data_IF_212106149637
#
_entry.id   IF_212106149637
#
_cell.length_a   1.000
_cell.length_b   1.000
_cell.length_c   1.000
_cell.angle_alpha   90.00
_cell.angle_beta   90.00
_cell.angle_gamma   90.00
#
_symmetry.space_group_name_H-M   'P 1'
#
loop_
_entity.id
_entity.type
_entity.pdbx_description
1 polymer ?
#
# COMPACT_ATOMS: atom_id res chain seq x y z
N UNK A 1 5.08 21.80 12.82
CA UNK A 1 5.78 21.22 11.24
C UNK A 1 5.97 19.25 11.63
N UNK A 2 4.81 18.79 11.69
CA UNK A 2 4.63 16.86 12.15
C UNK A 2 5.07 16.91 11.08
N UNK A 3 6.56 16.40 11.07
CA UNK A 3 6.69 15.66 9.57
C UNK A 3 5.86 14.71 9.72
N UNK A 4 5.08 13.82 8.28
CA UNK A 4 4.13 13.37 7.96
C UNK A 4 4.99 11.79 7.86
N UNK A 5 6.18 11.87 8.61
CA UNK A 5 7.28 10.36 8.54
C UNK A 5 6.87 9.54 8.04
N UNK A 6 5.09 8.92 7.86
CA UNK A 6 4.62 7.55 7.48
C UNK A 6 4.54 8.23 5.77
N UNK A 7 4.22 9.49 5.35
CA UNK A 7 4.02 9.88 3.93
C UNK A 7 5.40 9.55 3.29
N UNK A 8 6.15 10.43 3.93
CA UNK A 8 7.35 9.98 3.15
C UNK A 8 8.06 9.12 2.79
N UNK A 9 7.90 8.02 3.81
CA UNK A 9 8.35 6.81 3.72
C UNK A 9 7.44 6.02 3.00
N UNK A 10 6.21 6.67 2.36
CA UNK A 10 5.46 5.92 1.40
C UNK A 10 6.04 6.26 -0.34
N UNK A 11 6.04 7.35 -0.15
CA UNK A 11 6.56 8.13 -1.66
C UNK A 11 8.38 7.92 -1.88
N UNK A 12 8.78 7.50 -0.51
CA UNK A 12 10.34 6.59 -1.02
C UNK A 12 10.43 5.34 -1.70
N UNK A 13 8.77 4.59 -1.05
CA UNK A 13 8.69 3.16 -1.37
C UNK A 13 8.00 2.96 -3.13
N UNK A 14 7.29 4.09 -2.98
CA UNK A 14 6.69 4.61 -4.53
C UNK A 14 8.06 4.32 -5.74
N UNK A 15 8.80 5.11 -5.01
CA UNK A 15 9.85 5.46 -6.00
C UNK A 15 10.77 3.87 -6.09
N UNK A 16 10.97 3.36 -5.42
CA UNK A 16 11.69 1.91 -5.43
C UNK A 16 10.90 0.97 -6.29
N UNK A 17 9.73 0.77 -5.53
CA UNK A 17 8.92 -0.30 -5.99
C UNK A 17 8.33 0.06 -7.64
N UNK A 18 7.98 1.52 -7.75
CA UNK A 18 6.86 1.59 -9.26
C UNK A 18 8.08 2.55 -9.96
N UNK A 19 8.62 2.70 -9.95
CA UNK A 19 10.01 3.85 -11.14
C UNK A 19 10.79 2.61 -11.40
N UNK A 20 11.32 1.61 -9.92
CA UNK A 20 12.40 1.34 -10.34
C UNK A 20 11.90 -0.76 -10.72
N UNK A 21 13.00 -0.85 -12.03
CA UNK A 21 12.52 -2.03 -12.15
C UNK A 21 12.91 -3.49 -11.60
N UNK A 22 13.95 -2.65 -11.00
CA UNK A 22 15.20 -4.05 -10.00
C UNK A 22 14.10 -4.33 -9.31
N UNK A 23 12.86 -3.52 -8.56
CA UNK A 23 12.32 -3.71 -7.30
C UNK A 23 10.84 -4.00 -7.28
N UNK A 24 10.46 -3.67 -8.46
CA UNK A 24 9.30 -3.59 -9.16
C UNK A 24 8.69 -5.00 -9.27
N UNK A 25 9.62 -6.04 -9.37
CA UNK A 25 9.14 -7.08 -8.92
C UNK A 25 8.97 -8.12 -7.30
N UNK A 26 9.63 -7.19 -6.36
CA UNK A 26 9.85 -7.54 -5.21
C UNK A 26 8.49 -7.89 -4.08
N UNK A 27 8.26 -9.24 -4.24
CA UNK A 27 6.92 -9.54 -3.11
C UNK A 27 7.32 -9.12 -2.13
N UNK A 28 7.90 -9.04 -0.73
CA UNK A 28 8.05 -8.22 0.05
C UNK A 28 8.24 -7.11 0.19
N UNK A 29 8.92 -5.78 -0.94
CA UNK A 29 8.74 -4.55 -1.19
C UNK A 29 7.29 -4.19 -1.50
N UNK A 30 6.63 -4.90 -2.61
CA UNK A 30 5.31 -4.62 -2.83
C UNK A 30 3.97 -4.51 -1.63
N UNK A 31 4.57 -6.20 -1.03
CA UNK A 31 4.03 -6.05 0.46
C UNK A 31 3.91 -5.29 1.58
N UNK A 32 5.49 -4.62 1.70
CA UNK A 32 5.49 -3.18 2.18
C UNK A 32 4.83 -2.01 2.24
N UNK A 33 4.80 -2.23 0.75
CA UNK A 33 4.14 -0.77 -0.01
C UNK A 33 2.41 -0.53 0.82
N UNK A 34 2.10 -1.28 -0.24
CA UNK A 34 0.47 -1.32 0.19
C UNK A 34 0.15 -2.05 2.04
N UNK A 35 0.79 -2.40 2.44
CA UNK A 35 0.75 -2.40 3.92
C UNK A 35 0.55 -1.03 4.58
N UNK A 36 1.48 0.05 4.56
CA UNK A 36 1.97 1.02 5.15
C UNK A 36 0.98 2.03 4.26
N UNK A 37 0.43 2.00 3.21
CA UNK A 37 -0.68 2.47 2.93
C UNK A 37 -1.91 2.59 3.27
N UNK A 38 -2.13 1.17 3.87
CA UNK A 38 -3.00 0.90 4.45
C UNK A 38 -3.66 1.47 6.05
N UNK A 39 -2.27 1.67 6.15
CA UNK A 39 -2.45 2.48 7.66
C UNK A 39 -1.98 4.06 7.77
N UNK A 40 -1.37 4.61 6.64
CA UNK A 40 -1.19 5.65 6.93
C UNK A 40 -2.21 6.89 5.67
N UNK A 41 -2.22 6.08 4.53
CA UNK A 41 -3.03 6.34 3.43
C UNK A 41 -4.03 5.44 2.33
N UNK A 42 -5.04 4.98 2.81
CA UNK A 42 -6.03 4.36 2.41
C UNK A 42 -6.78 4.57 0.83
N UNK A 43 -6.35 6.02 0.59
CA UNK A 43 -6.41 6.49 -0.66
C UNK A 43 -5.76 5.78 -1.74
N UNK A 44 -4.85 5.12 -1.12
CA UNK A 44 -3.89 4.96 -2.49
C UNK A 44 -3.18 3.31 -2.57
N UNK A 45 -4.25 2.64 -1.85
CA UNK A 45 -4.74 0.96 -1.50
C UNK A 45 -4.95 0.59 -2.95
N UNK A 46 -5.73 1.18 -3.73
CA UNK A 46 -6.65 0.90 -4.88
C UNK A 46 -5.74 1.00 -5.60
N UNK A 47 -4.89 2.04 -5.81
CA UNK A 47 -4.20 2.46 -7.14
C UNK A 47 -2.83 0.84 -7.33
N UNK A 48 -2.40 0.73 -5.66
CA UNK A 48 -1.28 -0.19 -5.82
C UNK A 48 -1.76 -1.53 -5.63
N UNK A 49 -3.03 -2.10 -5.70
CA UNK A 49 -4.12 -3.42 -5.61
C UNK A 49 -3.86 -3.06 -7.67
N UNK A 50 -4.34 -2.32 -8.41
CA UNK A 50 -4.32 -2.53 -9.81
C UNK A 50 -2.76 -2.19 -10.49
N UNK A 51 -1.88 -2.01 -9.60
CA UNK A 51 -0.73 -1.57 -10.41
C UNK A 51 0.53 -2.87 -10.06
N UNK A 52 0.44 -3.32 -8.92
CA UNK A 52 1.27 -4.38 -8.12
C UNK A 52 0.67 -5.76 -8.38
N UNK A 53 1.25 -6.90 -9.31
CA UNK A 53 1.27 -8.37 -9.32
C UNK A 53 1.89 -9.44 -8.94
N UNK A 54 2.35 -8.46 -7.80
CA UNK A 54 3.29 -10.06 -6.77
C UNK A 54 3.39 -9.51 -4.98
N UNK A 55 2.16 -9.20 -4.62
CA UNK A 55 1.74 -8.79 -3.38
C UNK A 55 0.97 -10.20 -3.00
N UNK A 56 0.83 -10.34 -1.57
CA UNK A 56 -0.32 -11.16 -0.67
C UNK A 56 -1.03 -10.79 -0.75
N UNK A 57 -2.34 -10.91 -1.49
CA UNK A 57 -3.82 -10.33 -1.62
C UNK A 57 -4.36 -11.05 0.16
N UNK A 58 -4.61 -12.24 0.33
CA UNK A 58 -4.51 -12.33 1.59
C UNK A 58 -4.39 -11.61 2.65
N UNK A 59 -3.01 -11.65 2.84
CA UNK A 59 -2.87 -10.42 4.15
C UNK A 59 -3.18 -9.38 3.58
N UNK A 60 -3.51 -8.61 2.97
CA UNK A 60 -3.77 -7.42 2.41
C UNK A 60 -5.40 -7.49 2.54
N UNK A 61 -5.91 -8.34 2.51
CA UNK A 61 -7.46 -8.51 2.97
C UNK A 61 -8.05 -8.04 3.94
N UNK A 62 -6.95 -9.41 4.92
CA UNK A 62 -7.23 -9.29 6.44
C UNK A 62 -6.77 -7.88 7.00
N UNK A 63 -5.67 -7.21 6.50
CA UNK A 63 -5.35 -6.00 6.77
C UNK A 63 -6.47 -5.32 6.47
N UNK A 64 -6.34 -4.35 5.55
CA UNK A 64 -7.35 -4.03 4.64
C UNK A 64 -9.17 -4.02 5.88
N UNK A 65 -9.26 -5.34 5.93
CA UNK A 65 -10.73 -5.53 6.76
C UNK A 65 -10.76 -4.59 8.36
N UNK A 66 -9.58 -4.88 8.62
CA UNK A 66 -9.10 -4.96 10.30
C UNK A 66 -9.03 -2.83 10.37
N UNK A 67 -8.30 -2.48 9.34
CA UNK A 67 -8.41 -0.88 8.88
C UNK A 67 -9.71 -0.57 8.58
N UNK A 68 -10.79 -1.64 8.79
CA UNK A 68 -12.62 -0.88 7.96
C UNK A 68 -12.42 -0.54 6.98
N UNK A 69 -11.55 -0.76 5.58
CA UNK A 69 -11.17 0.01 4.25
C UNK A 69 -12.15 -1.12 3.73
N UNK A 70 -13.32 -1.67 3.86
CA UNK A 70 -14.50 -2.14 3.08
C UNK A 70 -16.01 -0.85 2.86
N UNK A 71 -15.92 -0.92 2.03
CA UNK A 71 -17.76 -0.43 1.96
C UNK A 71 -18.44 -0.53 2.62
N UNK A 72 -18.77 0.33 3.74
CA UNK A 72 -19.77 -0.26 4.49
C UNK A 72 -20.73 0.84 3.47
N UNK A 73 -21.47 0.54 3.15
CA UNK A 73 -23.03 1.00 2.31
C UNK A 73 -23.61 1.80 3.60
N UNK A 74 -23.21 2.90 3.89
CA UNK A 74 -24.49 3.90 4.64
C UNK A 74 -25.02 5.15 3.43
N UNK A 75 -26.02 4.51 3.01
CA UNK A 75 -27.03 5.04 2.23
C UNK A 75 -27.37 4.08 0.77
#
# INVERSE_FOLDING_TARGET
>A
MTADLPHELIELLEKIVLHNSAFSGNFNLQNILILTAIKADPFRVMDYINRLDNFDGHAVGEMAIEAQLYGTNTC
#
